data_IF_850330901444
#
_entry.id   IF_850330901444
#
_cell.length_a   1.000
_cell.length_b   1.000
_cell.length_c   1.000
_cell.angle_alpha   90.00
_cell.angle_beta   90.00
_cell.angle_gamma   90.00
#
_symmetry.space_group_name_H-M   'P 1'
#
loop_
_entity.id
_entity.type
_entity.pdbx_description
1 polymer ?
#
# COMPACT_ATOMS: atom_id res chain seq x y z
N UNK A 1 -19.30 -6.54 -33.96
CA UNK A 1 -17.78 -7.26 -34.39
C UNK A 1 -16.70 -6.37 -34.25
N UNK A 2 -16.61 -5.50 -35.16
CA UNK A 2 -15.16 -4.46 -34.85
C UNK A 2 -15.26 -4.05 -33.49
N UNK A 3 -16.05 -3.94 -32.48
CA UNK A 3 -16.44 -3.12 -31.06
C UNK A 3 -15.99 -4.36 -30.38
N UNK A 4 -16.44 -5.21 -30.32
CA UNK A 4 -16.04 -6.92 -30.21
C UNK A 4 -14.72 -7.55 -30.25
N UNK A 5 -13.86 -6.96 -31.64
CA UNK A 5 -12.61 -7.31 -32.01
C UNK A 5 -11.73 -6.64 -31.00
N UNK A 6 -12.18 -5.29 -30.99
CA UNK A 6 -11.09 -3.98 -30.43
C UNK A 6 -11.20 -5.03 -28.75
N UNK A 7 -12.02 -4.55 -28.08
CA UNK A 7 -12.36 -5.37 -26.54
C UNK A 7 -11.44 -6.63 -26.55
N UNK A 8 -11.42 -7.68 -27.68
CA UNK A 8 -10.82 -8.75 -27.17
C UNK A 8 -9.76 -8.77 -27.25
N UNK A 9 -9.12 -8.11 -28.26
CA UNK A 9 -7.44 -7.53 -28.23
C UNK A 9 -7.10 -7.27 -27.48
N UNK A 10 -7.91 -5.80 -26.35
CA UNK A 10 -6.94 -5.50 -25.46
C UNK A 10 -7.24 -6.45 -24.82
N UNK A 11 -8.09 -7.54 -23.80
CA UNK A 11 -8.31 -8.39 -22.85
C UNK A 11 -6.95 -9.25 -23.45
N UNK A 12 -6.31 -9.47 -24.59
CA UNK A 12 -5.66 -11.17 -24.94
C UNK A 12 -4.88 -10.31 -24.64
N UNK A 13 -4.04 -8.97 -25.15
CA UNK A 13 -2.96 -8.30 -24.65
C UNK A 13 -2.62 -8.47 -23.32
N UNK A 14 -3.39 -8.21 -22.29
CA UNK A 14 -3.29 -8.25 -20.62
C UNK A 14 -3.50 -9.43 -20.51
N UNK A 15 -3.49 -10.75 -21.19
CA UNK A 15 -4.18 -11.71 -20.47
C UNK A 15 -3.05 -12.33 -19.28
N UNK A 16 -2.06 -11.72 -19.29
CA UNK A 16 -0.72 -12.27 -18.33
C UNK A 16 -0.72 -13.31 -17.90
N UNK A 17 -0.74 -14.34 -18.70
CA UNK A 17 -0.60 -15.74 -18.63
C UNK A 17 -1.09 -16.78 -17.13
N UNK A 18 -0.49 -17.40 -16.36
CA UNK A 18 -0.98 -17.94 -14.94
C UNK A 18 -1.12 -16.43 -14.10
N UNK A 19 -0.84 -15.72 -14.38
CA UNK A 19 -1.03 -14.44 -12.95
C UNK A 19 -2.49 -13.68 -13.60
N UNK A 20 -2.89 -14.02 -14.58
CA UNK A 20 -4.11 -13.62 -15.33
C UNK A 20 -4.23 -12.05 -15.57
N UNK A 21 -5.21 -11.42 -16.09
CA UNK A 21 -5.50 -10.22 -16.57
C UNK A 21 -5.72 -9.24 -15.16
N UNK A 22 -4.50 -8.48 -15.04
CA UNK A 22 -4.53 -7.47 -13.86
C UNK A 22 -4.23 -7.83 -12.71
N UNK A 23 -3.90 -9.43 -12.97
CA UNK A 23 -3.38 -10.09 -10.99
C UNK A 23 -4.92 -9.79 -10.38
N UNK A 24 -6.12 -9.94 -11.34
CA UNK A 24 -7.15 -9.64 -9.62
C UNK A 24 -8.40 -10.33 -10.44
N UNK A 25 -9.04 -11.02 -9.15
CA UNK A 25 -10.72 -12.16 -9.81
C UNK A 25 -11.22 -11.47 -10.42
N UNK A 26 -11.92 -10.41 -10.41
CA UNK A 26 -13.36 -9.84 -11.05
C UNK A 26 -12.52 -9.79 -12.91
N UNK A 27 -11.35 -9.13 -12.89
CA UNK A 27 -10.87 -9.17 -14.61
C UNK A 27 -10.60 -10.45 -15.29
N UNK A 28 -10.14 -11.43 -14.14
CA UNK A 28 -9.77 -12.62 -14.73
C UNK A 28 -11.17 -13.10 -14.91
N UNK A 29 -12.00 -13.40 -14.06
CA UNK A 29 -13.38 -13.73 -14.61
C UNK A 29 -14.15 -13.61 -15.52
N UNK A 30 -14.14 -11.88 -15.53
CA UNK A 30 -14.96 -11.45 -16.76
C UNK A 30 -14.42 -11.86 -18.22
N UNK A 31 -12.98 -12.04 -18.07
CA UNK A 31 -11.94 -12.38 -19.48
C UNK A 31 -12.69 -13.90 -19.96
N UNK A 32 -12.95 -14.88 -18.97
CA UNK A 32 -13.23 -15.91 -19.27
C UNK A 32 -14.53 -16.36 -19.72
N UNK A 33 -15.60 -15.13 -18.78
CA UNK A 33 -16.68 -15.48 -19.25
C UNK A 33 -17.25 -14.92 -20.34
N UNK A 34 -16.04 -13.69 -21.08
CA UNK A 34 -16.00 -13.10 -22.55
C UNK A 34 -15.58 -14.09 -23.63
N UNK A 35 -14.66 -15.10 -23.29
CA UNK A 35 -14.18 -16.18 -24.39
C UNK A 35 -15.35 -17.03 -24.06
N UNK A 36 -16.32 -17.35 -23.24
CA UNK A 36 -17.26 -18.37 -23.19
C UNK A 36 -18.50 -17.81 -23.77
N UNK A 37 -18.93 -16.33 -23.89
CA UNK A 37 -19.84 -15.79 -24.48
C UNK A 37 -19.76 -15.85 -25.71
N UNK A 38 -18.71 -15.90 -26.66
CA UNK A 38 -18.08 -15.64 -27.54
C UNK A 38 -17.81 -16.98 -28.19
N UNK A 39 -18.29 -17.97 -27.77
CA UNK A 39 -18.10 -19.67 -28.51
C UNK A 39 -16.56 -20.31 -28.62
N UNK A 40 -15.47 -19.27 -27.76
CA UNK A 40 -14.08 -20.29 -27.62
C UNK A 40 -14.37 -21.61 -27.52
N UNK A 41 -13.58 -21.94 -27.90
CA UNK A 41 -13.20 -23.80 -27.23
C UNK A 41 -12.51 -23.98 -25.87
N UNK A 42 -12.99 -24.66 -25.09
CA UNK A 42 -12.39 -25.08 -23.95
C UNK A 42 -10.88 -25.05 -23.91
N UNK A 43 -10.53 -25.61 -25.37
CA UNK A 43 -9.25 -25.72 -25.59
C UNK A 43 -8.44 -24.68 -26.20
N UNK A 44 -9.45 -23.34 -26.40
CA UNK A 44 -8.55 -22.03 -26.47
C UNK A 44 -7.65 -22.00 -25.67
N UNK A 45 -6.05 -21.10 -25.76
CA UNK A 45 -5.13 -20.99 -25.09
C UNK A 45 -5.05 -20.14 -24.27
N UNK A 46 -5.70 -19.33 -24.69
CA UNK A 46 -6.49 -18.17 -23.65
C UNK A 46 -7.70 -18.47 -22.68
N UNK A 47 -8.33 -19.04 -23.09
CA UNK A 47 -9.39 -19.80 -22.01
C UNK A 47 -8.60 -20.39 -21.33
N UNK A 48 -8.34 -21.43 -21.54
CA UNK A 48 -7.00 -22.10 -20.70
C UNK A 48 -6.05 -21.34 -19.63
N UNK A 49 -5.31 -20.38 -20.32
CA UNK A 49 -4.88 -19.60 -19.47
C UNK A 49 -5.77 -18.52 -18.51
N UNK A 50 -7.20 -17.79 -19.12
CA UNK A 50 -7.87 -17.49 -18.13
C UNK A 50 -8.42 -18.14 -16.91
N UNK A 51 -8.64 -19.46 -17.50
CA UNK A 51 -9.23 -20.78 -16.09
C UNK A 51 -7.95 -20.24 -14.85
N UNK A 52 -7.26 -21.07 -15.88
CA UNK A 52 -5.49 -21.46 -14.63
C UNK A 52 -5.75 -19.97 -13.94
N UNK A 53 -5.57 -18.79 -14.08
CA UNK A 53 -5.52 -17.83 -13.22
C UNK A 53 -6.23 -17.83 -12.57
N UNK A 54 -7.32 -18.29 -12.52
CA UNK A 54 -8.86 -17.98 -11.72
C UNK A 54 -8.49 -19.33 -10.59
N UNK A 55 -7.73 -20.72 -11.29
CA UNK A 55 -8.06 -21.50 -10.08
C UNK A 55 -6.67 -21.46 -9.43
N UNK A 56 -5.26 -20.54 -9.87
CA UNK A 56 -4.34 -20.58 -8.91
C UNK A 56 -4.69 -19.11 -7.75
N UNK A 57 -5.89 -18.46 -7.69
CA UNK A 57 -6.48 -17.87 -6.66
C UNK A 57 -7.16 -18.79 -5.25
N UNK A 58 -7.13 -20.08 -5.85
CA UNK A 58 -8.35 -21.20 -4.64
C UNK A 58 -7.02 -21.68 -3.69
N UNK A 59 -8.11 -21.40 -2.96
CA UNK A 59 -7.73 -22.11 -1.38
C UNK A 59 -7.91 -22.85 -1.05
N UNK A 60 -7.78 -24.35 -0.75
CA UNK A 60 -8.37 -25.47 -0.33
C UNK A 60 -7.99 -26.17 0.67
N UNK A 61 -8.92 -25.91 1.80
CA UNK A 61 -8.57 -26.37 3.07
C UNK A 61 -9.08 -27.91 3.40
N UNK A 62 -9.52 -28.14 2.46
CA UNK A 62 -10.52 -29.49 2.89
C UNK A 62 -12.00 -29.22 2.94
N UNK A 63 -11.64 -29.16 4.53
CA UNK A 63 -13.56 -28.89 4.56
C UNK A 63 -14.33 -27.72 4.52
N UNK A 64 -13.11 -26.66 3.96
CA UNK A 64 -13.55 -25.36 3.32
C UNK A 64 -12.88 -24.45 2.38
N UNK A 65 -12.98 -24.30 1.77
CA UNK A 65 -11.76 -22.62 0.35
C UNK A 65 -12.31 -21.38 -0.03
N UNK A 66 -11.49 -20.87 -0.50
CA UNK A 66 -11.93 -19.66 -0.62
C UNK A 66 -11.26 -19.05 -1.49
N UNK A 67 -11.76 -18.14 -2.36
CA UNK A 67 -11.21 -17.10 -4.10
C UNK A 67 -10.22 -16.00 -3.21
N UNK A 68 -8.97 -15.74 -3.65
CA UNK A 68 -8.26 -14.75 -3.11
C UNK A 68 -8.78 -13.59 -3.81
N UNK A 69 -9.14 -12.36 -4.08
CA UNK A 69 -9.38 -11.32 -4.89
C UNK A 69 -8.10 -11.12 -5.85
N UNK A 70 -6.60 -11.08 -5.11
CA UNK A 70 -5.53 -10.81 -5.75
C UNK A 70 -4.20 -11.18 -4.80
N UNK A 71 -3.01 -11.77 -5.41
CA UNK A 71 -1.79 -11.95 -4.88
C UNK A 71 -1.23 -10.88 -4.19
N UNK A 72 -0.48 -10.72 -2.83
CA UNK A 72 0.31 -9.75 -2.55
C UNK A 72 1.93 -9.90 -2.24
N UNK A 73 2.57 -10.56 -2.84
CA UNK A 73 4.07 -11.17 -2.31
C UNK A 73 4.41 -10.09 -2.41
N UNK A 74 5.01 -9.02 -3.67
CA UNK A 74 5.75 -7.92 -3.60
C UNK A 74 5.67 -7.25 -2.38
N UNK A 75 4.28 -6.77 -2.34
CA UNK A 75 3.96 -6.28 -1.09
C UNK A 75 4.41 -6.16 0.93
N UNK A 76 3.89 -7.33 0.70
CA UNK A 76 4.53 -8.45 1.42
C UNK A 76 5.82 -8.40 1.75
N UNK A 77 6.88 -8.98 0.55
CA UNK A 77 8.28 -8.86 0.95
C UNK A 77 8.52 -7.73 0.95
N UNK A 78 8.33 -6.66 0.31
CA UNK A 78 8.63 -5.35 0.92
C UNK A 78 8.88 -4.94 1.91
N UNK A 79 7.61 -5.06 2.59
CA UNK A 79 7.15 -4.55 4.11
C UNK A 79 8.01 -5.72 5.01
N UNK A 80 8.09 -6.86 5.23
CA UNK A 80 8.56 -7.92 5.86
C UNK A 80 10.55 -7.11 5.63
N UNK A 81 10.59 -7.13 4.65
CA UNK A 81 11.93 -6.69 4.64
C UNK A 81 12.89 -5.33 5.21
N UNK A 82 11.87 -4.36 5.38
CA UNK A 82 12.03 -2.76 6.36
C UNK A 82 11.71 -3.64 7.86
N UNK A 83 10.00 -4.33 8.34
CA UNK A 83 10.92 -5.17 9.56
C UNK A 83 11.89 -5.67 10.24
N UNK A 84 11.92 -7.15 9.16
CA UNK A 84 13.82 -7.19 9.31
C UNK A 84 14.79 -6.56 9.65
N UNK A 85 14.64 -5.89 9.00
CA UNK A 85 15.76 -4.46 8.75
C UNK A 85 15.78 -4.33 9.89
N UNK A 86 14.68 -3.59 10.63
CA UNK A 86 14.60 -3.05 11.65
C UNK A 86 14.83 -3.93 13.54
N UNK A 87 14.62 -4.86 12.67
CA UNK A 87 14.74 -6.13 14.03
C UNK A 87 16.18 -6.49 14.17
N UNK A 88 17.28 -5.81 13.44
CA UNK A 88 18.52 -6.39 13.23
C UNK A 88 18.53 -7.65 13.05
N UNK A 89 17.70 -8.11 11.44
CA UNK A 89 17.70 -9.45 10.82
C UNK A 89 19.15 -9.83 9.81
N UNK A 90 19.75 -11.05 9.86
CA UNK A 90 20.89 -11.13 9.33
C UNK A 90 20.79 -10.91 8.14
N UNK A 91 22.00 -9.87 7.23
CA UNK A 91 22.22 -9.60 6.16
C UNK A 91 21.49 -10.74 4.65
N UNK A 92 21.85 -11.67 4.87
CA UNK A 92 21.33 -12.51 3.79
C UNK A 92 20.14 -12.57 3.74
N UNK A 93 19.37 -12.76 4.69
CA UNK A 93 18.01 -12.59 4.86
C UNK A 93 17.15 -11.61 4.33
N UNK A 94 17.35 -10.38 4.33
CA UNK A 94 17.43 -9.11 3.62
C UNK A 94 17.79 -9.82 2.31
N UNK A 95 18.85 -9.36 1.78
CA UNK A 95 19.75 -9.80 0.28
C UNK A 95 19.00 -10.83 -0.50
N UNK A 96 18.66 -11.58 0.28
CA UNK A 96 17.78 -12.88 -0.50
C UNK A 96 16.15 -12.54 -1.01
N UNK A 97 15.53 -11.46 -0.10
CA UNK A 97 14.07 -10.77 0.00
C UNK A 97 14.15 -9.89 -1.31
N UNK A 98 15.37 -8.81 -1.19
CA UNK A 98 15.64 -7.86 -1.87
C UNK A 98 16.27 -8.31 -3.64
N UNK A 99 16.84 -8.89 -3.47
CA UNK A 99 17.30 -9.80 -5.13
C UNK A 99 16.16 -10.57 -5.47
N UNK A 100 14.78 -11.60 -4.84
CA UNK A 100 13.97 -11.65 -5.55
C UNK A 100 13.24 -10.24 -5.68
N UNK A 101 13.30 -9.41 -5.25
CA UNK A 101 12.20 -7.95 -5.85
C UNK A 101 12.92 -7.65 -7.07
N UNK A 102 14.27 -7.33 -7.22
CA UNK A 102 15.04 -7.35 -8.51
C UNK A 102 14.86 -8.17 -9.30
N UNK A 103 14.29 -8.85 -9.60
CA UNK A 103 13.68 -9.93 -10.67
C UNK A 103 12.42 -9.56 -10.78
N UNK A 104 11.64 -8.85 -10.02
CA UNK A 104 10.46 -8.18 -10.71
C UNK A 104 10.05 -6.70 -10.76
N UNK A 105 11.25 -6.01 -11.07
CA UNK A 105 10.74 -4.85 -11.59
C UNK A 105 10.28 -4.98 -12.82
N UNK A 106 9.42 -3.75 -13.61
CA UNK A 106 9.30 -3.48 -14.99
C UNK A 106 10.01 -2.59 -15.76
N UNK A 107 10.70 -3.31 -16.96
CA UNK A 107 11.99 -2.25 -17.80
C UNK A 107 11.24 -2.68 -19.11
N UNK A 108 10.47 -3.24 -19.45
CA UNK A 108 10.20 -3.59 -21.00
C UNK A 108 8.51 -2.75 -21.26
N UNK A 109 7.58 -3.36 -20.36
CA UNK A 109 6.13 -3.10 -21.09
C UNK A 109 5.92 -1.59 -20.40
N UNK A 110 5.61 -0.73 -21.37
CA UNK A 110 4.60 0.12 -21.16
C UNK A 110 3.23 -0.21 -20.43
N UNK A 111 3.09 -0.58 -19.59
CA UNK A 111 1.35 -0.13 -18.91
C UNK A 111 0.42 0.58 -19.13
N UNK A 112 -0.56 0.26 -19.12
CA UNK A 112 -1.68 1.22 -19.73
C UNK A 112 -1.54 2.63 -18.82
N UNK A 113 -0.98 2.57 -18.36
CA UNK A 113 -0.49 4.28 -17.69
C UNK A 113 0.03 4.98 -18.57
N UNK A 114 0.79 4.49 -19.54
CA UNK A 114 1.23 5.30 -20.99
C UNK A 114 0.06 6.08 -21.42
N UNK A 115 -1.14 6.01 -21.09
CA UNK A 115 -2.14 6.75 -21.78
C UNK A 115 -1.90 8.28 -20.94
N UNK A 116 -1.41 8.57 -19.77
CA UNK A 116 -1.49 9.74 -19.63
C UNK A 116 0.27 10.29 -19.22
N UNK A 117 1.00 9.30 -19.26
CA UNK A 117 2.71 9.34 -19.28
C UNK A 117 3.04 8.76 -20.86
N UNK A 118 2.92 8.87 -21.67
CA UNK A 118 3.82 7.81 -23.12
C UNK A 118 4.68 8.62 -22.92
N UNK A 119 5.75 8.89 -22.20
CA UNK A 119 7.68 9.55 -22.27
C UNK A 119 7.50 8.81 -21.14
N UNK A 120 7.57 8.34 -20.43
CA UNK A 120 8.60 8.06 -19.45
C UNK A 120 8.74 6.57 -19.37
N UNK A 121 9.64 6.01 -19.07
CA UNK A 121 10.31 4.88 -19.23
C UNK A 121 9.84 3.94 -17.83
N UNK A 122 9.22 2.45 -18.30
CA UNK A 122 8.89 1.67 -17.10
C UNK A 122 10.02 1.48 -16.16
N UNK A 123 9.49 1.64 -15.04
CA UNK A 123 10.51 1.24 -13.90
C UNK A 123 10.02 0.87 -12.37
N UNK A 124 8.37 0.30 -12.44
CA UNK A 124 7.69 0.11 -11.52
C UNK A 124 7.86 -0.90 -10.81
N UNK A 125 6.97 -1.47 -9.60
CA UNK A 125 6.58 -2.70 -8.90
C UNK A 125 5.28 -3.02 -9.27
N UNK A 126 4.97 -4.48 -9.83
CA UNK A 126 3.53 -4.42 -9.41
C UNK A 126 3.01 -5.34 -7.98
N UNK A 127 2.02 -5.01 -7.49
CA UNK A 127 1.36 -5.68 -6.27
C UNK A 127 1.54 -7.39 -6.59
N UNK A 128 1.79 -8.24 -7.37
CA UNK A 128 1.38 -9.56 -7.70
C UNK A 128 2.97 -10.25 -7.93
N UNK A 129 2.80 -11.44 -8.54
CA UNK A 129 3.96 -11.78 -9.13
C UNK A 129 4.63 -11.37 -10.14
N UNK A 130 4.11 -11.17 -11.14
CA UNK A 130 4.08 -10.56 -12.67
C UNK A 130 2.70 -10.04 -12.98
N UNK A 131 2.47 -8.87 -13.44
CA UNK A 131 1.31 -7.64 -13.85
C UNK A 131 1.90 -6.49 -14.75
N UNK A 132 2.74 -6.78 -15.82
CA UNK A 132 3.90 -5.72 -16.09
C UNK A 132 2.83 -4.80 -16.71
N UNK A 133 1.59 -4.89 -17.06
CA UNK A 133 0.61 -3.40 -17.63
C UNK A 133 0.20 -2.51 -16.52
N UNK A 134 -0.05 -2.98 -15.44
CA UNK A 134 -0.26 -2.75 -14.11
C UNK A 134 0.53 -2.27 -13.00
N UNK A 135 1.95 -1.65 -13.01
CA UNK A 135 2.61 -1.08 -11.62
C UNK A 135 1.88 -0.41 -11.00
N UNK A 136 2.03 -0.54 -10.06
CA UNK A 136 1.89 0.52 -9.16
C UNK A 136 2.84 1.54 -7.87
N UNK A 137 2.54 2.36 -7.96
CA UNK A 137 3.64 3.96 -7.27
C UNK A 137 3.70 3.47 -5.78
N UNK A 138 2.66 2.57 -5.18
CA UNK A 138 3.08 2.04 -3.84
C UNK A 138 4.07 1.06 -3.37
N UNK A 139 3.71 0.02 -4.32
CA UNK A 139 4.45 -0.90 -3.82
C UNK A 139 6.21 -0.65 -4.48
N UNK A 140 6.26 0.39 -5.70
CA UNK A 140 7.10 0.47 -6.11
C UNK A 140 7.65 1.80 -5.17
N UNK A 141 7.15 2.47 -4.33
CA UNK A 141 7.84 3.19 -3.37
C UNK A 141 8.64 2.13 -2.17
N UNK A 142 7.58 1.46 -1.42
CA UNK A 142 8.51 0.88 -0.57
C UNK A 142 9.48 -0.28 -0.92
N UNK A 143 9.75 -0.87 -1.79
CA UNK A 143 10.83 -1.81 -2.24
C UNK A 143 11.71 -0.95 -2.92
N UNK A 144 11.84 0.49 -3.07
CA UNK A 144 12.86 1.23 -3.78
C UNK A 144 13.56 2.13 -2.02
N UNK A 145 12.29 1.84 -1.19
CA UNK A 145 12.63 2.65 0.19
C UNK A 145 13.49 1.28 1.03
N UNK A 146 13.23 0.03 0.84
CA UNK A 146 13.82 -1.18 1.18
C UNK A 146 15.45 -1.50 0.95
N UNK A 147 15.45 -1.23 -1.05
CA UNK A 147 16.68 -1.81 -1.58
C UNK A 147 17.82 -0.13 -0.83
N UNK A 148 17.39 1.39 -0.53
CA UNK A 148 17.75 2.13 -0.38
C UNK A 148 18.59 2.04 0.93
N UNK A 149 17.72 1.19 1.81
CA UNK A 149 18.10 1.45 3.19
C UNK A 149 19.12 0.00 3.53
N UNK A 150 19.09 -0.75 2.81
CA UNK A 150 20.22 -1.85 2.81
C UNK A 150 21.48 -1.90 1.90
N UNK A 151 21.05 -1.73 0.45
CA UNK A 151 22.60 -1.06 -0.03
C UNK A 151 22.57 -0.22 -1.61
N UNK A 152 22.21 0.92 -1.36
CA UNK A 152 21.58 1.71 -2.38
C UNK A 152 22.99 1.71 -3.16
N UNK A 153 24.15 1.32 -3.18
CA UNK A 153 25.47 1.09 -4.20
C UNK A 153 24.84 -0.28 -5.02
N UNK A 154 24.60 -1.23 -4.49
CA UNK A 154 24.46 -2.31 -5.08
C UNK A 154 23.46 -2.13 -5.79
N UNK A 155 22.14 -1.10 -5.74
CA UNK A 155 20.47 -1.54 -6.16
C UNK A 155 20.62 -0.46 -6.61
N UNK A 156 21.35 0.75 -7.36
CA UNK A 156 21.79 1.75 -8.03
C UNK A 156 20.59 2.16 -8.84
N UNK A 157 20.82 1.68 -10.19
CA UNK A 157 20.24 1.30 -11.28
C UNK A 157 18.60 1.06 -11.33
N UNK A 158 17.69 0.24 -10.22
CA UNK A 158 16.67 -0.08 -10.41
C UNK A 158 16.38 1.10 -9.43
N UNK A 159 16.71 1.96 -8.30
CA UNK A 159 16.51 2.90 -7.08
C UNK A 159 16.43 4.15 -8.77
N UNK A 160 17.61 4.26 -9.25
CA UNK A 160 17.20 5.84 -10.77
C UNK A 160 16.03 5.55 -11.12
N UNK A 161 15.82 4.11 -11.93
CA UNK A 161 14.64 4.14 -12.75
C UNK A 161 13.43 3.82 -12.22
N UNK A 162 12.68 3.55 -11.09
CA UNK A 162 12.02 3.94 -10.31
C UNK A 162 11.65 5.20 -9.95
N UNK A 163 12.73 5.75 -9.54
CA UNK A 163 12.55 7.33 -9.21
C UNK A 163 12.02 7.88 -9.95
N UNK A 164 12.81 8.14 -11.56
CA UNK A 164 11.78 8.31 -12.87
C UNK A 164 10.57 8.03 -13.24
N UNK A 165 10.05 6.76 -13.06
CA UNK A 165 8.96 6.48 -13.04
C UNK A 165 7.77 7.27 -11.73
N UNK A 166 8.31 6.78 -10.81
CA UNK A 166 7.45 7.77 -9.59
C UNK A 166 7.16 8.99 -9.57
N UNK A 167 8.22 10.01 -10.15
CA UNK A 167 8.41 11.29 -10.27
C UNK A 167 7.07 11.54 -11.91
N UNK A 168 7.33 10.77 -12.83
CA UNK A 168 6.57 10.93 -13.93
C UNK A 168 5.35 10.57 -13.45
N UNK A 169 4.66 9.85 -12.37
CA UNK A 169 3.32 9.40 -12.33
C UNK A 169 2.74 10.59 -11.09
N UNK A 170 3.07 11.65 -11.23
CA UNK A 170 2.74 12.34 -10.17
C UNK A 170 1.44 12.85 -10.67
N UNK A 171 0.04 13.28 -10.15
CA UNK A 171 -0.81 14.19 -10.95
C UNK A 171 -0.64 15.00 -10.42
N UNK A 172 -1.60 15.92 -11.58
CA UNK A 172 -1.44 17.59 -11.49
C UNK A 172 -1.51 18.64 -10.29
N UNK A 173 -2.66 17.40 -9.04
CA UNK A 173 -3.12 18.31 -7.91
C UNK A 173 -1.88 17.95 -6.80
N UNK A 174 -0.88 17.40 -7.58
CA UNK A 174 0.52 17.05 -6.15
C UNK A 174 0.32 15.85 -6.14
N UNK A 175 -0.80 15.16 -5.42
CA UNK A 175 -0.67 13.99 -5.03
C UNK A 175 -0.45 12.85 -6.11
N UNK A 176 -0.70 11.44 -5.98
CA UNK A 176 -0.54 9.98 -6.80
C UNK A 176 -1.53 9.12 -6.56
N UNK A 177 -2.00 8.91 -7.01
CA UNK A 177 -3.29 7.52 -7.40
C UNK A 177 -2.19 6.40 -7.35
N UNK A 178 -3.12 5.42 -7.64
CA UNK A 178 -1.96 3.88 -7.15
C UNK A 178 -0.83 3.24 -8.60
N UNK A 179 -2.19 3.74 -9.97
CA UNK A 179 -1.60 2.90 -10.89
C UNK A 179 -1.44 4.04 -12.29
N UNK A 180 -2.59 4.97 -12.08
CA UNK A 180 -2.81 6.20 -13.14
C UNK A 180 -2.21 7.45 -13.04
N UNK A 181 -1.78 8.28 -13.44
CA UNK A 181 -1.92 9.87 -13.03
C UNK A 181 -2.93 10.40 -13.79
N UNK A 182 -3.77 11.36 -12.41
CA UNK A 182 -4.57 12.15 -13.80
C UNK A 182 -5.69 11.38 -13.77
N UNK A 183 -6.25 10.05 -13.08
CA UNK A 183 -7.24 9.31 -13.09
C UNK A 183 -8.37 10.28 -11.69
N UNK A 184 -8.85 11.28 -12.48
CA UNK A 184 -10.22 11.93 -11.73
C UNK A 184 -11.18 12.63 -12.10
N UNK A 185 -11.45 11.61 -13.16
CA UNK A 185 -12.65 12.27 -13.76
C UNK A 185 -13.68 11.44 -13.32
N UNK A 186 -14.38 12.32 -11.97
CA UNK A 186 -15.22 12.48 -11.46
C UNK A 186 -17.09 11.86 -12.18
N UNK A 187 -17.11 12.50 -12.95
CA UNK A 187 -18.27 12.52 -13.77
C UNK A 187 -18.69 11.02 -13.88
N UNK A 188 -17.78 9.98 -14.55
CA UNK A 188 -17.74 8.43 -14.44
C UNK A 188 -18.28 7.70 -13.38
N UNK A 189 -18.32 8.03 -12.08
CA UNK A 189 -19.19 7.40 -11.17
C UNK A 189 -20.20 7.57 -11.20
N UNK A 190 -20.91 8.73 -12.06
CA UNK A 190 -22.52 8.65 -12.22
C UNK A 190 -23.18 8.12 -13.58
N UNK A 191 -22.32 6.82 -14.04
CA UNK A 191 -23.29 6.16 -15.25
C UNK A 191 -23.62 5.10 -14.09
N UNK A 192 -24.45 3.80 -14.30
CA UNK A 192 -25.11 2.97 -13.79
C UNK A 192 -24.15 1.93 -13.53
N UNK A 193 -23.51 2.04 -14.04
CA UNK A 193 -22.47 0.46 -14.48
C UNK A 193 -21.41 0.96 -12.66
N UNK A 194 -21.17 2.51 -12.34
CA UNK A 194 -20.46 2.79 -11.47
C UNK A 194 -21.07 3.04 -10.08
N UNK A 195 -22.18 1.86 -9.76
CA UNK A 195 -22.54 2.13 -9.06
C UNK A 195 -21.90 1.56 -7.20
N UNK A 196 -21.03 1.01 -7.32
CA UNK A 196 -19.73 0.92 -6.07
C UNK A 196 -18.51 2.11 -5.99
N UNK A 197 -18.68 2.98 -7.21
CA UNK A 197 -18.11 4.49 -6.55
C UNK A 197 -16.96 4.03 -6.96
N UNK A 198 -16.34 2.89 -7.18
CA UNK A 198 -14.79 2.70 -7.17
C UNK A 198 -14.00 2.61 -8.48
N UNK A 199 -14.81 3.27 -9.37
CA UNK A 199 -14.09 3.01 -11.22
C UNK A 199 -13.39 3.71 -11.48
N UNK A 200 -12.26 4.65 -10.70
CA UNK A 200 -11.14 5.55 -10.88
C UNK A 200 -10.41 5.36 -9.77
N UNK A 201 -8.87 5.96 -10.58
CA UNK A 201 -7.70 6.06 -9.35
C UNK A 201 -7.49 7.42 -9.63
N UNK A 202 -8.43 7.91 -8.03
CA UNK A 202 -7.87 9.96 -8.46
C UNK A 202 -6.32 9.33 -6.87
N UNK A 203 -6.10 10.66 -7.24
CA UNK A 203 -4.94 10.58 -5.67
C UNK A 203 -5.78 10.21 -4.46
N UNK A 204 -4.38 9.82 -3.62
CA UNK A 204 -4.79 9.71 -2.09
C UNK A 204 -4.00 9.95 -1.25
N UNK A 205 -3.96 10.07 0.36
CA UNK A 205 -2.92 10.89 1.29
C UNK A 205 -2.26 9.33 1.67
N UNK A 206 -2.15 8.51 1.75
CA UNK A 206 -1.72 7.36 1.93
C UNK A 206 -0.47 6.91 0.92
N UNK A 207 -0.94 6.81 -0.32
CA UNK A 207 -0.46 6.45 -1.33
C UNK A 207 0.91 7.76 -1.87
N UNK A 208 0.52 8.64 -1.64
CA UNK A 208 1.21 10.14 -1.86
C UNK A 208 2.57 10.11 -0.43
N UNK A 209 1.72 10.05 0.43
CA UNK A 209 2.76 9.86 1.60
C UNK A 209 3.68 8.94 0.87
N UNK A 210 3.72 8.00 0.81
CA UNK A 210 4.79 6.83 0.72
C UNK A 210 5.70 6.97 -0.46
N UNK A 211 5.18 7.68 -1.41
CA UNK A 211 6.18 8.51 -2.76
C UNK A 211 6.77 9.76 -2.28
N UNK A 212 6.37 10.54 -1.63
CA UNK A 212 6.87 11.52 -0.51
C UNK A 212 8.44 10.50 0.18
N UNK A 213 7.84 9.77 1.34
CA UNK A 213 8.70 9.18 2.03
C UNK A 213 9.90 9.15 1.33
N UNK A 214 9.38 7.78 -0.10
CA UNK A 214 10.69 7.33 -0.89
C UNK A 214 11.60 8.60 -1.27
N UNK A 215 10.87 9.72 -2.04
CA UNK A 215 12.35 10.65 -2.27
C UNK A 215 12.51 11.49 -1.06
N UNK A 216 12.11 11.86 0.29
CA UNK A 216 12.97 12.27 1.24
C UNK A 216 14.05 11.50 1.53
N UNK A 217 13.68 10.13 1.40
CA UNK A 217 15.20 9.46 1.94
C UNK A 217 15.89 8.96 0.64
N UNK A 218 15.59 9.37 -0.29
CA UNK A 218 16.70 9.18 -1.52
C UNK A 218 17.11 10.96 -1.43
N UNK A 219 17.07 11.69 -0.32
CA UNK A 219 17.57 13.22 -0.40
C UNK A 219 16.45 14.13 -0.96
N UNK A 220 15.57 14.00 -2.12
CA UNK A 220 14.79 15.05 -2.24
C UNK A 220 14.08 16.08 -0.90
N UNK A 221 14.69 17.19 -1.44
CA UNK A 221 13.74 17.93 0.01
C UNK A 221 12.56 18.95 -0.83
N UNK A 222 11.92 19.88 0.48
CA UNK A 222 10.60 20.63 -0.29
C UNK A 222 11.30 21.62 -0.88
N UNK A 223 12.53 21.93 -1.46
CA UNK A 223 13.13 22.81 -2.39
C UNK A 223 12.48 22.07 -4.19
N UNK A 224 12.77 20.93 -4.08
CA UNK A 224 12.18 19.62 -5.34
C UNK A 224 10.44 20.25 -5.26
N UNK A 225 10.60 20.51 -6.51
CA UNK A 225 9.04 20.64 -7.11
C UNK A 225 7.56 19.65 -7.09
N UNK A 226 8.48 18.35 -6.83
CA UNK A 226 7.53 17.27 -7.23
C UNK A 226 7.09 17.45 -5.65
N UNK A 227 8.31 17.27 -4.43
CA UNK A 227 8.05 17.18 -2.70
C UNK A 227 7.12 18.27 -2.60
N UNK A 228 7.80 19.40 -2.87
CA UNK A 228 6.46 21.07 -2.60
C UNK A 228 5.37 20.75 -2.52
N UNK A 229 4.92 19.89 -3.79
CA UNK A 229 3.30 19.78 -4.63
C UNK A 229 2.88 18.71 -3.81
N UNK A 230 3.64 17.46 -3.75
CA UNK A 230 3.26 16.86 -2.68
C UNK A 230 2.90 16.89 -1.67
N UNK A 231 3.61 17.52 -0.18
CA UNK A 231 3.34 18.30 0.78
C UNK A 231 2.53 18.75 1.16
N UNK A 232 1.83 20.09 -0.30
CA UNK A 232 0.93 20.81 -0.12
C UNK A 232 -0.24 19.93 -0.42
N UNK A 233 -0.60 18.86 -1.78
CA UNK A 233 -0.85 18.06 -1.20
C UNK A 233 -1.85 17.69 -0.04
N UNK A 234 -0.64 16.46 0.63
CA UNK A 234 -0.84 16.24 2.02
C UNK A 234 -1.58 17.24 3.14
N UNK A 235 -1.45 18.29 2.73
CA UNK A 235 -1.70 19.53 3.89
C UNK A 235 -3.14 19.92 3.65
N UNK A 236 -3.58 19.88 2.38
CA UNK A 236 -5.10 19.76 1.80
C UNK A 236 -5.87 19.18 2.09
N UNK A 237 -5.41 17.63 1.49
CA UNK A 237 -6.39 16.61 2.20
C UNK A 237 -6.59 16.50 3.80
N UNK A 238 -5.74 17.05 4.71
CA UNK A 238 -6.23 16.65 5.91
C UNK A 238 -7.53 16.84 6.37
N UNK A 239 -8.08 15.73 7.36
CA UNK A 239 -9.12 15.76 7.95
C UNK A 239 -9.65 16.94 8.90
N UNK A 240 -10.66 17.58 9.10
CA UNK A 240 -10.90 18.75 9.98
C UNK A 240 -10.62 18.47 11.32
N UNK A 241 -10.50 16.98 11.43
CA UNK A 241 -9.94 16.44 13.19
C UNK A 241 -8.96 15.58 13.28
N UNK A 242 -7.85 16.54 12.05
CA UNK A 242 -6.65 16.34 12.06
C UNK A 242 -6.10 14.98 11.67
N UNK A 243 -7.04 14.13 10.57
CA UNK A 243 -6.42 12.45 10.35
C UNK A 243 -6.61 12.48 8.94
N UNK A 244 -5.82 11.90 8.57
CA UNK A 244 -6.14 11.77 6.52
C UNK A 244 -6.46 10.38 6.83
N UNK A 245 -6.97 9.98 5.52
CA UNK A 245 -8.28 9.21 5.32
C UNK A 245 -7.41 7.98 4.48
N UNK A 246 -7.90 6.68 4.98
CA UNK A 246 -6.58 5.85 4.13
C UNK A 246 -7.57 4.86 3.37
N UNK A 247 -7.16 5.02 2.20
CA UNK A 247 -7.74 4.54 0.96
C UNK A 247 -7.57 2.93 0.68
N UNK A 248 -6.15 2.50 1.19
CA UNK A 248 -5.87 1.20 1.12
C UNK A 248 -5.58 0.45 2.34
N UNK A 249 -5.45 0.92 3.76
CA UNK A 249 -5.50 0.20 4.94
C UNK A 249 -6.99 0.95 5.37
N UNK A 250 -7.24 0.14 6.38
CA UNK A 250 -8.92 0.73 7.33
C UNK A 250 -7.64 1.25 8.28
N UNK A 251 -8.16 2.54 8.24
CA UNK A 251 -8.53 3.63 7.75
C UNK A 251 -7.85 5.15 8.07
N UNK A 252 -8.72 5.77 9.03
CA UNK A 252 -7.78 6.87 9.17
C UNK A 252 -6.53 6.65 9.87
N UNK A 253 -6.76 5.81 11.31
CA UNK A 253 -5.42 5.45 11.81
C UNK A 253 -4.34 5.17 10.38
N UNK A 254 -4.19 4.24 9.01
CA UNK A 254 -3.69 3.88 8.47
C UNK A 254 -3.21 4.89 7.48
N UNK A 255 -4.03 6.01 7.17
CA UNK A 255 -3.87 7.34 6.33
C UNK A 255 -3.22 8.26 7.66
N UNK A 256 -3.30 8.29 8.18
CA UNK A 256 -2.25 8.67 9.39
C UNK A 256 -0.99 8.86 9.70
N UNK A 257 -0.87 7.38 10.25
CA UNK A 257 0.27 6.84 10.39
C UNK A 257 1.28 7.57 8.91
N UNK A 258 0.59 6.46 7.88
CA UNK A 258 1.48 6.74 6.51
C UNK A 258 1.89 8.85 6.29
N UNK A 259 1.09 9.52 6.45
CA UNK A 259 1.45 11.22 6.11
C UNK A 259 2.60 11.39 7.41
N UNK A 260 2.54 10.93 8.70
CA UNK A 260 2.95 11.30 9.51
C UNK A 260 4.51 10.86 9.29
N UNK A 261 4.69 9.79 9.50
CA UNK A 261 5.94 8.87 8.99
C UNK A 261 6.52 10.00 7.58
N UNK A 262 5.95 10.14 6.48
CA UNK A 262 6.38 10.82 5.73
C UNK A 262 6.60 12.63 5.58
N UNK A 263 5.85 13.01 6.83
CA UNK A 263 7.12 14.22 6.98
C UNK A 263 7.51 14.30 7.46
N UNK A 264 7.74 13.24 8.63
CA UNK A 264 8.85 13.30 9.30
C UNK A 264 9.97 13.20 8.48
N UNK A 265 10.27 12.34 7.36
CA UNK A 265 11.23 12.10 6.12
C UNK A 265 11.47 13.26 5.52
N UNK A 266 10.56 13.89 5.50
CA UNK A 266 10.75 15.36 4.22
C UNK A 266 11.28 16.43 5.38
N UNK A 267 11.51 16.16 6.68
CA UNK A 267 12.09 16.78 7.47
C UNK A 267 10.80 18.46 7.79
N UNK A 268 9.79 18.04 7.65
CA UNK A 268 8.56 18.77 8.47
C UNK A 268 8.69 19.26 9.42
N UNK A 269 8.50 20.60 10.27
CA UNK A 269 8.49 20.77 11.65
C UNK A 269 6.99 19.92 11.97
N UNK A 270 7.43 19.28 12.70
CA UNK A 270 6.85 17.98 13.71
C UNK A 270 5.89 19.06 14.65
N UNK A 271 6.26 20.14 15.31
CA UNK A 271 5.49 21.02 15.73
C UNK A 271 4.49 21.37 15.28
N UNK A 272 4.64 21.64 14.03
CA UNK A 272 3.79 22.55 13.43
C UNK A 272 2.05 22.05 13.83
N UNK A 273 1.40 23.23 13.98
CA UNK A 273 -0.08 22.96 14.53
C UNK A 273 -1.10 21.62 13.93
N UNK A 274 -0.96 21.77 12.19
CA UNK A 274 -1.22 20.73 11.23
C UNK A 274 -1.36 19.02 11.91
N UNK A 275 0.44 19.21 12.10
CA UNK A 275 0.73 17.78 12.74
C UNK A 275 0.33 17.43 14.00
N UNK A 276 0.42 18.52 14.62
CA UNK A 276 0.06 18.46 16.01
C UNK A 276 -1.33 17.98 16.41
N UNK A 277 -2.39 18.33 15.61
CA UNK A 277 -3.86 17.40 15.22
C UNK A 277 -3.46 16.59 15.37
N UNK A 278 -3.09 16.03 14.01
CA UNK A 278 -2.92 14.91 13.95
C UNK A 278 -2.18 13.46 15.31
N UNK A 279 -1.55 14.37 16.01
CA UNK A 279 -0.88 13.91 17.01
C UNK A 279 -1.60 13.40 18.34
N UNK A 280 -2.66 14.49 18.33
CA UNK A 280 -3.33 14.54 19.31
C UNK A 280 -5.08 13.74 18.73
N UNK A 281 -5.59 13.47 17.54
CA UNK A 281 -6.30 12.72 17.02
C UNK A 281 -5.65 11.48 17.51
N UNK A 282 -4.60 11.12 17.01
CA UNK A 282 -4.31 9.34 17.31
C UNK A 282 -4.20 8.91 18.86
N UNK A 283 -3.45 9.78 19.70
CA UNK A 283 -3.79 9.75 21.22
C UNK A 283 -5.45 9.90 21.58
N UNK A 284 -5.84 10.33 21.35
CA UNK A 284 -7.74 10.63 21.69
C UNK A 284 -8.51 8.90 21.05
N UNK A 285 -7.64 8.03 19.96
CA UNK A 285 -8.31 7.36 19.13
C UNK A 285 -7.82 5.97 20.34
N UNK A 286 -6.85 6.21 21.09
CA UNK A 286 -6.54 5.30 22.28
C UNK A 286 -7.70 3.79 23.16
N UNK A 287 -7.47 3.05 23.01
CA UNK A 287 -8.00 2.37 23.67
C UNK A 287 -8.12 2.22 25.38
N UNK A 288 -9.50 1.57 26.00
CA UNK A 288 -9.01 1.13 26.88
C UNK A 288 -7.84 0.19 27.44
N UNK A 289 -7.84 -0.57 26.42
CA UNK A 289 -6.83 -1.68 26.50
C UNK A 289 -5.23 -1.23 26.05
N UNK A 290 -4.95 0.22 25.79
CA UNK A 290 -3.53 0.70 25.04
C UNK A 290 -3.62 0.23 24.12
N UNK A 291 -4.43 -0.31 22.93
CA UNK A 291 -4.03 -0.52 22.15
C UNK A 291 -5.63 0.66 21.16
N UNK A 292 -5.13 0.87 19.66
CA UNK A 292 -6.05 0.98 18.60
C UNK A 292 -6.34 0.05 17.55
N UNK A 293 -8.06 0.54 17.19
CA UNK A 293 -8.38 0.05 16.05
C UNK A 293 -9.70 0.72 15.09
N UNK A 294 -10.13 0.80 14.67
CA UNK A 294 -10.92 1.03 13.16
C UNK A 294 -11.92 -0.24 12.33
N UNK A 295 -13.14 -0.28 12.75
CA UNK A 295 -13.88 -0.99 11.61
C UNK A 295 -13.97 -0.89 10.28
N UNK A 296 -13.89 -1.63 9.36
CA UNK A 296 -14.80 -1.43 8.48
C UNK A 296 -16.05 -0.32 7.98
N UNK A 297 -16.57 -0.60 9.00
CA UNK A 297 -17.73 0.79 9.41
C UNK A 297 -17.16 2.14 9.22
N UNK A 298 -16.26 2.33 9.59
CA UNK A 298 -14.97 3.76 9.22
C UNK A 298 -15.26 4.53 8.32
N UNK A 299 -15.61 4.04 6.65
CA UNK A 299 -15.73 4.00 5.64
C UNK A 299 -17.29 4.51 5.42
N UNK A 300 -17.59 4.64 6.68
CA UNK A 300 -19.09 5.14 6.23
C UNK A 300 -19.07 6.28 7.28
N UNK A 301 -19.49 7.88 6.79
CA UNK A 301 -19.37 9.07 7.92
C UNK A 301 -20.18 9.03 8.96
N UNK A 302 -21.64 8.46 9.31
CA UNK A 302 -21.82 8.43 10.29
C UNK A 302 -21.48 6.81 11.73
N UNK A 303 -20.41 6.64 10.75
CA UNK A 303 -19.92 5.50 11.83
C UNK A 303 -18.33 5.30 12.08
N UNK A 304 -17.46 6.27 11.56
CA UNK A 304 -16.33 6.74 11.32
C UNK A 304 -15.58 6.52 12.56
N UNK A 305 -16.36 6.59 13.58
CA UNK A 305 -15.77 5.82 15.47
C UNK A 305 -16.19 4.95 15.93
N UNK A 306 -16.60 3.98 15.12
CA UNK A 306 -17.26 2.54 15.36
C UNK A 306 -15.53 1.98 15.42
N UNK A 307 -15.59 0.94 16.68
CA UNK A 307 -14.17 0.17 16.87
C UNK A 307 -14.93 -1.16 17.34
N UNK A 308 -14.81 -2.25 16.91
CA UNK A 308 -15.08 -3.68 17.80
C UNK A 308 -14.00 -3.93 18.98
N UNK A 309 -12.74 -3.78 18.38
CA UNK A 309 -11.56 -4.22 19.28
C UNK A 309 -9.97 -3.69 18.57
N UNK A 310 -8.91 -3.47 19.57
CA UNK A 310 -7.70 -2.82 19.29
C UNK A 310 -7.35 -3.91 18.46
N UNK A 311 -6.49 -3.77 17.35
CA UNK A 311 -6.02 -4.86 16.61
C UNK A 311 -4.86 -4.93 16.81
N UNK A 312 -3.49 -5.79 16.30
CA UNK A 312 -2.06 -5.50 16.28
C UNK A 312 -1.36 -4.71 15.33
N UNK A 313 -1.99 -4.82 14.05
CA UNK A 313 -1.69 -4.15 12.62
C UNK A 313 -2.14 -2.90 13.19
N UNK A 314 -3.37 -2.01 13.59
CA UNK A 314 -3.70 -0.66 13.70
C UNK A 314 -2.73 -0.04 15.23
N UNK A 315 -2.80 -1.27 15.68
CA UNK A 315 -2.08 -0.56 17.01
C UNK A 315 -0.54 0.25 16.61
N UNK A 316 -0.17 -1.16 15.79
CA UNK A 316 1.53 -0.58 15.10
C UNK A 316 1.56 0.43 14.25
N UNK A 317 0.64 0.70 13.55
CA UNK A 317 0.65 1.87 12.71
C UNK A 317 0.04 3.43 13.47
N UNK A 318 -0.48 2.89 14.82
CA UNK A 318 -0.41 4.53 15.12
C UNK A 318 0.84 4.62 16.40
N UNK A 319 1.45 3.51 16.85
CA UNK A 319 2.49 3.75 17.27
C UNK A 319 3.86 4.13 16.53
N UNK A 320 3.53 3.45 14.97
CA UNK A 320 4.91 3.94 14.15
C UNK A 320 4.59 5.52 13.65
N UNK A 321 3.47 6.01 13.80
CA UNK A 321 2.77 7.55 13.27
C UNK A 321 3.44 8.29 14.46
N UNK A 322 3.08 7.89 15.72
CA UNK A 322 3.21 8.42 17.09
C UNK A 322 4.90 8.78 17.50
N UNK A 323 5.73 7.42 16.81
CA UNK A 323 7.20 7.57 17.14
C UNK A 323 7.88 8.62 15.77
N UNK A 324 7.10 8.35 14.73
CA UNK A 324 7.44 9.69 13.66
C UNK A 324 7.38 11.02 13.88
N UNK A 325 6.51 10.98 14.80
CA UNK A 325 6.16 12.57 15.01
C UNK A 325 7.16 13.16 16.80
N UNK A 326 7.78 11.93 16.69
CA UNK A 326 8.46 12.02 18.06
C UNK A 326 7.85 12.09 19.75
N UNK A 327 6.79 11.06 19.88
CA UNK A 327 6.45 10.47 21.05
C UNK A 327 6.27 9.96 21.38
N UNK A 328 7.81 9.10 21.51
CA UNK A 328 8.10 7.82 21.83
C UNK A 328 8.35 7.75 23.32
N UNK A 329 7.97 8.50 23.85
CA UNK A 329 7.76 9.05 25.70
C UNK A 329 6.63 8.65 26.07
N UNK A 330 5.87 8.90 25.14
CA UNK A 330 4.18 9.56 25.73
C UNK A 330 3.65 8.17 26.67
N UNK A 331 2.86 8.43 27.29
CA UNK A 331 2.47 7.26 27.95
C UNK A 331 1.48 6.68 26.93
N UNK A 332 0.92 6.98 25.43
CA UNK A 332 -0.01 6.32 24.67
C UNK A 332 0.64 5.41 23.97
N UNK A 333 2.35 5.40 24.25
CA UNK A 333 2.89 4.85 23.07
C UNK A 333 3.39 3.48 23.93
N UNK A 334 3.58 3.97 25.17
CA UNK A 334 4.13 2.96 26.71
C UNK A 334 3.21 1.81 26.40
N UNK A 335 1.84 2.35 26.51
CA UNK A 335 0.56 1.79 26.96
C UNK A 335 0.28 0.59 25.36
N UNK A 336 0.37 1.23 24.24
CA UNK A 336 0.28 0.49 22.74
C UNK A 336 1.44 -0.61 22.45
N UNK A 337 2.81 -0.48 23.43
CA UNK A 337 3.49 -1.42 23.56
C UNK A 337 3.34 -2.58 24.20
N UNK A 338 2.66 -2.02 25.53
CA UNK A 338 2.07 -3.11 26.82
C UNK A 338 0.94 -3.91 25.60
N UNK A 339 0.51 -3.40 25.00
CA UNK A 339 -0.77 -3.77 24.23
C UNK A 339 0.16 -4.61 23.51
N UNK A 340 0.52 -4.58 22.55
CA UNK A 340 1.47 -5.87 21.86
C UNK A 340 2.03 -6.93 21.96
N UNK A 341 2.79 -6.52 23.58
CA UNK A 341 3.52 -7.66 23.78
C UNK A 341 2.73 -8.62 24.77
N UNK A 342 1.60 -7.95 25.07
CA UNK A 342 0.46 -8.73 25.78
C UNK A 342 -0.51 -9.54 24.98
N UNK A 343 -1.18 -9.09 23.59
CA UNK A 343 -1.82 -9.26 22.41
C UNK A 343 -1.26 -10.89 22.09
N UNK A 344 -2.79 -11.99 21.86
CA UNK A 344 -2.61 -13.38 21.48
C UNK A 344 -1.90 -13.19 20.07
N UNK A 345 -0.67 -14.30 20.71
CA UNK A 345 0.19 -14.71 19.60
C UNK A 345 0.94 -16.39 19.36
N UNK A 346 1.44 -16.45 18.12
CA UNK A 346 1.45 -17.72 17.98
C UNK A 346 3.29 -17.49 17.70
N UNK A 347 4.32 -17.17 18.73
CA UNK A 347 5.61 -16.82 18.12
C UNK A 347 5.28 -15.52 17.53
N UNK A 348 5.92 -15.41 16.18
CA UNK A 348 5.45 -14.10 15.77
C UNK A 348 4.13 -13.86 14.86
N UNK A 349 3.47 -14.64 15.03
CA UNK A 349 2.01 -14.75 14.45
C UNK A 349 1.15 -14.18 15.58
N UNK A 350 0.46 -12.82 15.76
CA UNK A 350 -0.20 -12.01 16.07
C UNK A 350 -1.65 -12.33 15.72
N UNK A 351 -2.78 -12.97 16.34
CA UNK A 351 -3.82 -13.52 16.21
C UNK A 351 -4.71 -11.92 15.76
N UNK A 352 -4.91 -11.93 14.64
CA UNK A 352 -5.96 -10.32 13.91
C UNK A 352 -7.11 -10.96 13.55
N UNK A 353 -8.09 -11.56 13.43
CA UNK A 353 -9.40 -11.67 12.75
C UNK A 353 -9.87 -10.72 11.65
N UNK A 354 -9.97 -9.30 11.94
CA UNK A 354 -10.80 -8.52 12.02
C UNK A 354 -9.53 -7.84 10.05
N UNK A 355 -10.47 -7.48 9.40
CA UNK A 355 -10.24 -6.77 8.07
C UNK A 355 -9.57 -5.55 8.24
N UNK A 356 -8.34 -5.69 7.91
CA UNK A 356 -6.73 -4.72 8.29
C UNK A 356 -7.29 -3.54 6.79
N UNK A 357 -7.66 -3.95 5.53
CA UNK A 357 -7.23 -3.28 4.60
C UNK A 357 -8.62 -3.24 3.74
N UNK A 358 -8.58 -2.40 2.67
CA UNK A 358 -9.90 -2.46 2.22
C UNK A 358 -9.41 -2.09 0.51
N UNK A 359 -10.34 -3.00 -0.64
CA UNK A 359 -10.24 -2.55 -2.25
C UNK A 359 -10.93 -1.77 -2.46
N UNK A 360 -12.17 -1.72 -2.58
CA UNK A 360 -13.28 -0.91 -2.14
C UNK A 360 -14.31 -0.43 -1.33
N UNK A 361 -13.89 1.11 -0.98
CA UNK A 361 -14.70 1.54 0.48
C UNK A 361 -16.17 1.39 0.32
N UNK A 362 -16.70 0.64 1.55
CA UNK A 362 -17.92 0.13 1.82
C UNK A 362 -18.44 -1.07 1.08
N UNK A 363 -17.52 -1.63 0.19
CA UNK A 363 -17.75 -2.68 -0.75
C UNK A 363 -17.43 -4.14 -0.59
N UNK A 364 -16.12 -3.59 -0.81
CA UNK A 364 -14.66 -4.96 -0.90
C UNK A 364 -13.89 -4.98 0.32
N UNK A 365 -13.91 -5.30 1.20
CA UNK A 365 -12.68 -5.70 2.66
C UNK A 365 -11.58 -6.90 2.38
N UNK A 366 -10.71 -6.06 2.30
CA UNK A 366 -9.33 -7.19 2.46
C UNK A 366 -9.10 -7.54 3.88
N UNK A 367 -8.18 -8.86 4.06
CA UNK A 367 -7.19 -8.67 5.66
C UNK A 367 -6.04 -9.76 5.06
N UNK A 368 -5.26 -8.34 5.13
CA UNK A 368 -3.40 -8.98 4.87
C UNK A 368 -3.05 -9.67 6.21
N UNK A 369 -2.98 -11.51 5.95
CA UNK A 369 -2.79 -11.93 6.58
C UNK A 369 -1.39 -11.42 7.46
N UNK A 370 0.16 -11.02 6.57
CA UNK A 370 1.13 -10.49 6.76
C UNK A 370 0.98 -9.37 8.19
N UNK A 371 0.23 -8.45 8.14
CA UNK A 371 0.10 -7.54 8.61
C UNK A 371 0.29 -7.34 10.06
N UNK A 372 -0.13 -8.66 10.59
CA UNK A 372 -0.06 -9.08 11.91
C UNK A 372 1.17 -9.51 12.26
N UNK A 373 1.74 -9.98 11.43
CA UNK A 373 3.21 -10.81 11.78
C UNK A 373 4.46 -9.53 11.83
N UNK A 374 4.29 -8.69 10.34
CA UNK A 374 5.43 -7.58 9.92
C UNK A 374 5.33 -6.12 11.39
N UNK A 375 4.12 -5.49 11.16
CA UNK A 375 4.13 -4.55 11.50
C UNK A 375 3.96 -4.46 13.28
N UNK A 376 3.83 -5.14 14.04
CA UNK A 376 3.97 -5.61 15.47
C UNK A 376 5.44 -5.63 15.50
N UNK A 377 6.34 -7.03 14.76
CA UNK A 377 7.61 -6.74 15.09
C UNK A 377 8.26 -5.50 14.63
N UNK A 378 7.91 -4.89 13.73
CA UNK A 378 8.47 -3.29 13.28
C UNK A 378 8.22 -2.40 14.07
N UNK A 379 7.11 -2.47 14.33
CA UNK A 379 6.79 -1.62 15.49
C UNK A 379 7.69 -1.52 16.97
N UNK A 380 7.82 -3.02 17.25
CA UNK A 380 8.91 -2.93 18.75
C UNK A 380 10.01 -2.80 18.73
N UNK A 381 10.03 -3.42 17.45
CA UNK A 381 12.38 -2.53 17.06
C UNK A 381 12.44 -1.55 16.82
N UNK A 382 11.29 -1.12 16.25
CA UNK A 382 11.50 0.47 16.27
C UNK A 382 11.38 1.36 17.47
N UNK A 383 10.65 0.66 18.68
CA UNK A 383 10.30 1.19 19.75
C UNK A 383 11.85 1.14 20.92
N UNK A 384 12.58 -0.35 20.56
CA UNK A 384 13.77 -0.57 21.33
C UNK A 384 14.73 -0.13 20.57
N UNK A 385 14.92 0.33 19.46
CA UNK A 385 15.95 0.97 18.68
C UNK A 385 16.08 2.74 19.09
N UNK A 386 14.90 3.57 19.23
CA UNK A 386 14.82 4.85 19.76
C UNK A 386 14.75 4.74 21.10
N UNK A 387 14.73 3.90 22.06
CA UNK A 387 14.76 3.64 23.45
C UNK A 387 16.00 3.98 23.57
N UNK A 388 16.96 2.99 22.95
CA UNK A 388 18.53 2.23 23.06
C UNK A 388 19.09 3.60 22.53
N UNK A 389 19.26 4.25 21.09
CA UNK A 389 19.74 5.41 20.78
C UNK A 389 19.49 6.92 21.32
N UNK A 390 20.11 7.74 20.64
CA UNK A 390 20.09 9.51 21.00
C UNK A 390 19.49 9.39 19.94
N UNK A 391 18.79 9.09 18.69
CA UNK A 391 17.63 9.51 17.93
C UNK A 391 15.95 9.88 18.52
N UNK A 392 15.29 11.10 18.83
CA UNK A 392 14.50 11.07 19.06
C UNK A 392 13.13 10.62 17.55
N UNK A 393 13.26 10.56 16.88
CA UNK A 393 12.90 9.98 15.45
C UNK A 393 13.13 8.83 14.35
N UNK A 394 12.77 8.25 14.37
CA UNK A 394 12.81 7.09 12.97
C UNK A 394 13.70 7.84 12.03
N UNK A 395 15.08 7.20 11.61
CA UNK A 395 15.54 7.63 10.27
C UNK A 395 15.13 7.33 9.08
N UNK A 396 13.83 6.24 8.94
CA UNK A 396 13.20 6.19 7.77
C UNK A 396 11.84 6.12 7.50
N UNK A 397 11.33 6.76 6.06
CA UNK A 397 9.71 7.02 6.26
C UNK A 397 9.29 6.57 6.07
N UNK A 398 9.25 5.03 6.82
CA UNK A 398 7.80 4.05 7.02
C UNK A 398 7.80 3.65 8.42
#
# INVERSE_FOLDING_TARGET
RRAINKAMTFVRERLNGEDGLGGIFPAMANSLMAFDALGYSSDHPDYIAARKAIDGLLVDNGDWGYCQPCLSPVWDTGLIAHAMMEAGADKPIVDNALDWLCGRQILDVRGDWIAARPNIRPGGWAFQYWNDYYPDVDDTAVVVMAMQRDDPDAYKEQIERAVEWVIGMQSDNGGWGAFDANNDYAFLQHIPFADHGALLDPPTADVSARCISMLAQLGYDSGHKVMAHGLEYLRREQERDGSWFGRWGNNYVYGTWSVLCALNAAGEDMSADYVQRAVKWLKSRQREDGGWGEDCASYWQHRRDLVKESTPSQTSWALLGLMAAGEVDCEEVEKGIAYLLDAPREGGDWFEEMFNAVGFPRIFYLRYHGYSWYFPLWTLARYRNLKQGDESRPKFGL
#
